data_IF_888039619660
#
_entry.id   IF_888039619660
#
_cell.length_a   1.000
_cell.length_b   1.000
_cell.length_c   1.000
_cell.angle_alpha   90.00
_cell.angle_beta   90.00
_cell.angle_gamma   90.00
#
_symmetry.space_group_name_H-M   'P 1'
#
loop_
_entity.id
_entity.type
_entity.pdbx_description
1 polymer ?
#
# COMPACT_ATOMS: atom_id res chain seq x y z
N UNK A 1 -38.43 23.90 -15.56
CA UNK A 1 -38.06 22.70 -16.32
C UNK A 1 -36.74 22.38 -15.54
N UNK A 2 -36.04 21.81 -14.52
CA UNK A 2 -35.00 21.33 -14.05
C UNK A 2 -33.99 20.56 -15.21
N UNK A 3 -33.11 20.42 -15.52
CA UNK A 3 -31.85 19.61 -16.57
C UNK A 3 -32.20 18.33 -16.11
N UNK A 4 -32.27 17.72 -16.87
CA UNK A 4 -31.76 15.71 -16.67
C UNK A 4 -29.94 15.33 -16.73
N UNK A 5 -29.56 15.79 -15.70
CA UNK A 5 -28.56 15.44 -15.59
C UNK A 5 -28.08 13.50 -16.05
N UNK A 6 -27.50 12.80 -17.13
CA UNK A 6 -26.79 11.78 -17.75
C UNK A 6 -26.73 10.83 -16.53
N UNK A 7 -27.36 10.00 -16.31
CA UNK A 7 -27.05 8.82 -15.12
C UNK A 7 -26.35 7.04 -15.98
N UNK A 8 -25.17 7.59 -16.42
CA UNK A 8 -24.48 6.40 -17.18
C UNK A 8 -23.82 5.44 -16.04
N UNK A 9 -24.60 4.04 -16.14
CA UNK A 9 -24.14 3.30 -15.76
C UNK A 9 -23.65 2.88 -14.16
N UNK A 10 -24.18 2.76 -13.03
CA UNK A 10 -23.20 2.54 -11.91
C UNK A 10 -24.13 1.04 -11.47
N UNK A 11 -22.83 0.40 -11.84
CA UNK A 11 -23.13 -1.08 -11.78
C UNK A 11 -24.33 -1.39 -10.54
N UNK A 12 -25.02 -2.02 -9.78
CA UNK A 12 -25.93 -2.13 -8.78
C UNK A 12 -24.87 -3.45 -8.30
N UNK A 13 -24.51 -2.58 -6.72
CA UNK A 13 -24.00 -4.14 -5.95
C UNK A 13 -25.59 -2.93 -4.95
N UNK A 14 -26.43 -3.52 -4.98
CA UNK A 14 -27.80 -3.37 -4.13
C UNK A 14 -27.41 -4.15 -2.58
N UNK A 15 -27.21 -3.91 -1.72
CA UNK A 15 -27.13 -3.94 -0.45
C UNK A 15 -28.41 -3.41 0.20
N UNK A 16 -29.19 -4.28 0.65
CA UNK A 16 -30.48 -4.00 0.92
C UNK A 16 -30.72 -2.63 1.68
N UNK A 17 -29.69 -1.87 2.21
CA UNK A 17 -29.90 -0.88 3.45
C UNK A 17 -29.60 0.55 3.18
N UNK A 18 -30.03 0.67 2.25
CA UNK A 18 -29.68 1.95 1.67
C UNK A 18 -28.18 3.14 2.02
N UNK A 19 -27.04 1.88 2.50
CA UNK A 19 -25.93 2.74 1.91
C UNK A 19 -25.01 2.86 0.61
N UNK A 20 -25.12 4.00 0.58
CA UNK A 20 -24.12 4.21 -0.93
C UNK A 20 -22.41 4.00 -0.55
N UNK A 21 -22.08 2.94 -0.93
CA UNK A 21 -20.58 2.51 -0.99
C UNK A 21 -19.28 3.34 -1.06
N UNK A 22 -18.92 3.44 0.16
CA UNK A 22 -18.09 4.38 0.52
C UNK A 22 -16.71 3.05 1.32
N UNK A 23 -15.37 3.91 0.94
CA UNK A 23 -14.27 3.79 1.05
C UNK A 23 -13.75 4.80 2.24
N UNK A 24 -12.99 4.24 3.05
CA UNK A 24 -12.27 5.18 4.17
C UNK A 24 -10.83 5.24 3.89
N UNK A 25 -10.28 6.40 4.11
CA UNK A 25 -8.82 7.06 3.86
C UNK A 25 -7.89 5.94 4.87
N UNK A 26 -7.24 4.92 4.05
CA UNK A 26 -6.13 4.24 5.05
C UNK A 26 -5.12 4.95 5.85
N UNK A 27 -4.88 6.45 5.92
CA UNK A 27 -4.02 7.48 6.66
C UNK A 27 -5.17 8.03 7.99
N UNK A 28 -5.96 8.29 7.52
CA UNK A 28 -6.97 9.81 8.55
C UNK A 28 -8.61 9.01 9.21
N UNK A 29 -9.20 8.14 7.97
CA UNK A 29 -9.91 7.51 8.14
C UNK A 29 -11.63 8.42 7.95
N UNK A 30 -11.00 9.31 6.84
CA UNK A 30 -12.19 10.22 6.53
C UNK A 30 -12.74 9.14 5.49
N UNK A 31 -14.41 9.26 4.97
CA UNK A 31 -15.10 8.90 4.01
C UNK A 31 -14.92 9.59 2.62
N UNK A 32 -14.85 8.40 1.72
CA UNK A 32 -14.54 8.69 0.51
C UNK A 32 -15.43 8.05 -0.40
N UNK A 33 -16.44 9.16 -1.31
CA UNK A 33 -17.47 8.40 -1.62
C UNK A 33 -17.32 8.11 -3.16
N UNK A 34 -16.05 8.83 -3.73
CA UNK A 34 -15.65 8.02 -5.18
C UNK A 34 -14.42 6.53 -4.97
N UNK A 35 -14.98 5.55 -5.65
CA UNK A 35 -14.69 4.46 -4.93
C UNK A 35 -13.51 4.08 -5.74
N UNK A 36 -13.32 5.05 -7.05
CA UNK A 36 -11.81 5.04 -7.39
C UNK A 36 -10.57 5.63 -7.25
N UNK A 37 -10.39 7.13 -6.63
CA UNK A 37 -9.66 6.89 -5.59
C UNK A 37 -9.66 6.10 -3.81
N UNK A 38 -8.36 6.07 -3.67
CA UNK A 38 -7.87 5.43 -2.62
C UNK A 38 -7.44 6.44 -1.22
N UNK A 39 -7.33 7.43 -1.46
CA UNK A 39 -6.97 8.72 -0.32
C UNK A 39 -7.79 9.42 -0.47
N UNK A 40 -8.04 10.53 0.63
CA UNK A 40 -9.11 11.31 0.78
C UNK A 40 -8.81 13.05 0.18
N UNK A 41 -7.46 12.55 -0.03
CA UNK A 41 -6.43 14.07 -0.48
C UNK A 41 -5.08 13.92 -0.70
N UNK A 42 -4.24 14.42 -1.50
CA UNK A 42 -2.88 14.41 -2.32
C UNK A 42 -2.04 14.12 -0.99
N UNK A 43 -2.55 15.16 0.31
CA UNK A 43 -1.69 15.09 1.51
C UNK A 43 -1.70 13.71 1.92
N UNK A 44 -2.78 12.65 2.13
CA UNK A 44 -2.72 11.16 2.52
C UNK A 44 -2.12 10.30 1.66
N UNK A 45 -1.94 10.95 0.29
CA UNK A 45 -1.03 10.12 -0.42
C UNK A 45 -0.12 9.99 -0.45
N UNK A 46 0.30 11.21 -0.57
CA UNK A 46 2.15 11.56 -0.12
C UNK A 46 2.74 10.96 1.38
N UNK A 47 1.82 11.21 2.32
CA UNK A 47 2.12 10.39 3.63
C UNK A 47 2.56 8.75 3.46
N UNK A 48 1.74 8.32 2.74
CA UNK A 48 1.43 6.73 2.15
C UNK A 48 2.83 6.50 1.44
N UNK A 49 2.92 7.56 0.22
CA UNK A 49 4.49 7.16 -0.45
C UNK A 49 5.74 7.09 0.04
N UNK A 50 5.31 8.50 1.09
CA UNK A 50 6.60 8.41 2.17
C UNK A 50 7.02 7.46 3.06
N UNK A 51 6.20 6.33 3.16
CA UNK A 51 6.09 5.47 4.30
C UNK A 51 6.42 4.05 3.91
N UNK A 52 5.67 4.17 2.25
CA UNK A 52 6.58 2.95 1.51
C UNK A 52 8.09 3.22 1.50
N UNK A 53 8.24 4.71 1.20
CA UNK A 53 10.06 4.70 0.53
C UNK A 53 10.90 4.49 1.65
N UNK A 54 10.07 4.72 2.79
CA UNK A 54 10.82 4.39 4.27
C UNK A 54 11.44 2.64 4.89
N UNK A 55 10.21 2.02 4.10
CA UNK A 55 9.93 0.64 4.55
C UNK A 55 11.06 0.09 3.09
N UNK A 56 11.06 0.15 1.63
CA UNK A 56 12.32 -0.44 0.92
C UNK A 56 13.32 -0.07 1.74
N UNK A 57 13.84 0.98 1.98
CA UNK A 57 15.41 1.21 2.32
C UNK A 57 15.39 0.26 3.63
N UNK A 58 14.73 0.23 4.62
CA UNK A 58 14.68 -0.90 5.82
C UNK A 58 14.86 -2.62 5.08
N UNK A 59 13.79 -2.42 4.43
CA UNK A 59 13.97 -4.09 3.63
C UNK A 59 15.52 -4.23 3.40
N UNK A 60 15.87 -3.51 2.00
CA UNK A 60 16.77 -3.49 1.48
C UNK A 60 18.15 -3.69 2.72
N UNK A 61 18.17 -2.96 3.79
CA UNK A 61 19.57 -3.11 4.89
C UNK A 61 18.97 -4.22 5.64
N UNK A 62 17.95 -5.00 5.61
CA UNK A 62 17.68 -6.55 6.42
C UNK A 62 18.35 -7.13 5.54
N UNK A 63 18.37 -7.47 3.47
CA UNK A 63 18.95 -8.03 3.14
C UNK A 63 20.20 -8.11 2.76
N UNK A 64 21.04 -7.15 2.64
CA UNK A 64 22.36 -6.65 2.78
C UNK A 64 22.83 -7.54 3.57
N UNK A 65 22.24 -7.31 5.26
CA UNK A 65 22.63 -7.74 6.42
C UNK A 65 23.25 -9.08 6.30
N UNK A 66 22.39 -9.54 5.81
CA UNK A 66 21.70 -11.31 5.61
C UNK A 66 22.64 -11.81 4.67
N UNK A 67 22.87 -11.09 3.73
CA UNK A 67 23.90 -11.64 2.26
C UNK A 67 25.15 -11.64 2.82
N UNK A 68 25.47 -10.82 3.89
CA UNK A 68 26.53 -10.70 4.36
C UNK A 68 27.18 -11.59 5.85
N UNK A 69 26.17 -11.78 5.86
CA UNK A 69 26.23 -12.64 7.20
C UNK A 69 26.13 -14.17 6.57
N UNK A 70 25.32 -14.22 5.57
CA UNK A 70 25.49 -16.11 4.93
C UNK A 70 26.87 -16.28 4.08
N UNK A 71 27.72 -14.91 3.77
CA UNK A 71 28.96 -15.45 2.97
C UNK A 71 30.02 -15.36 3.98
N UNK A 72 29.72 -14.63 5.13
CA UNK A 72 30.61 -15.03 6.43
C UNK A 72 30.68 -16.48 7.04
N UNK A 73 29.45 -17.05 7.04
CA UNK A 73 29.84 -18.14 7.47
C UNK A 73 30.12 -19.28 6.18
N UNK A 74 30.00 -18.94 5.17
CA UNK A 74 30.32 -20.04 4.03
C UNK A 74 31.93 -19.81 4.12
N UNK A 75 32.81 -18.64 3.75
CA UNK A 75 34.36 -17.96 4.14
C UNK A 75 34.62 -18.88 5.20
N UNK A 76 34.20 -19.02 6.69
CA UNK A 76 34.95 -19.65 7.67
C UNK A 76 33.83 -21.61 7.28
N UNK A 77 33.49 -21.22 6.85
CA UNK A 77 33.02 -23.34 6.63
C UNK A 77 34.61 -23.91 5.76
N UNK A 78 34.45 -22.66 4.13
CA UNK A 78 35.45 -23.07 3.54
C UNK A 78 36.94 -23.16 4.23
N UNK A 79 37.27 -22.29 5.11
CA UNK A 79 38.70 -22.31 5.74
C UNK A 79 38.93 -23.36 6.74
N UNK A 80 37.61 -23.74 7.46
CA UNK A 80 37.63 -24.98 8.38
C UNK A 80 37.86 -25.81 7.56
N UNK A 81 37.29 -26.46 6.18
CA UNK A 81 37.95 -27.62 5.39
C UNK A 81 38.56 -28.03 4.49
N UNK A 82 39.49 -26.33 4.41
CA UNK A 82 40.97 -26.72 3.67
C UNK A 82 41.89 -26.42 4.38
N UNK A 83 41.44 -26.69 6.29
CA UNK A 83 42.77 -26.82 6.91
C UNK A 83 42.75 -27.91 7.41
#
# INVERSE_FOLDING_TARGET
MPKSYKFEKFHKVQDDSGIVPHKHCPVCGRQIYDLQREYCSDACKGISENKDKGKKKKMYRMIAISVIAVVAVLIVMILLNNN
#
